data_IF_631151044294
#
_entry.id   IF_631151044294
#
_cell.length_a   1.000
_cell.length_b   1.000
_cell.length_c   1.000
_cell.angle_alpha   90.00
_cell.angle_beta   90.00
_cell.angle_gamma   90.00
#
_symmetry.space_group_name_H-M   'P 1'
#
loop_
_entity.id
_entity.type
_entity.pdbx_description
1 polymer ?
#
# COMPACT_ATOMS: atom_id res chain seq x y z
N UNK A 1 -21.81 -5.96 6.13
CA UNK A 1 -20.40 -6.24 5.55
C UNK A 1 -19.59 -4.89 5.62
N UNK A 2 -19.91 -3.79 5.10
CA UNK A 2 -19.60 -2.17 5.05
C UNK A 2 -19.05 -2.01 6.21
N UNK A 3 -19.79 -2.31 7.33
CA UNK A 3 -19.37 -2.10 9.03
C UNK A 3 -17.76 -2.81 9.17
N UNK A 4 -18.00 -4.16 8.97
CA UNK A 4 -16.92 -5.12 9.09
C UNK A 4 -15.61 -4.52 8.43
N UNK A 5 -15.93 -4.28 7.04
CA UNK A 5 -14.40 -3.67 6.41
C UNK A 5 -14.35 -2.20 7.36
N UNK A 6 -15.31 -1.31 7.52
CA UNK A 6 -14.90 -0.15 8.25
C UNK A 6 -13.80 -0.56 9.54
N UNK A 7 -14.75 -1.47 9.82
CA UNK A 7 -13.69 -1.41 11.47
C UNK A 7 -12.27 -2.18 11.34
N UNK A 8 -12.14 -3.33 10.10
CA UNK A 8 -10.97 -3.99 9.66
C UNK A 8 -10.18 -2.77 9.10
N UNK A 9 -10.25 -1.56 8.56
CA UNK A 9 -9.88 -0.92 7.66
C UNK A 9 -9.29 0.10 8.73
N UNK A 10 -10.16 0.52 9.66
CA UNK A 10 -9.69 1.49 10.95
C UNK A 10 -7.93 0.50 11.49
N UNK A 11 -8.46 -0.78 12.26
CA UNK A 11 -7.13 -1.59 12.80
C UNK A 11 -6.38 -1.71 12.25
N UNK A 12 -6.48 -1.87 10.53
CA UNK A 12 -5.47 -2.15 9.78
C UNK A 12 -4.42 -0.52 9.80
N UNK A 13 -5.11 0.45 9.93
CA UNK A 13 -4.35 1.98 9.72
C UNK A 13 -3.60 1.56 10.73
N UNK A 14 -4.43 1.59 11.81
CA UNK A 14 -3.43 1.46 13.01
C UNK A 14 -1.97 0.17 13.27
N UNK A 15 -2.68 -0.56 12.79
CA UNK A 15 -1.65 -1.78 12.95
C UNK A 15 -0.48 -1.48 12.02
N UNK A 16 -0.69 -0.78 10.80
CA UNK A 16 0.47 -0.46 9.54
C UNK A 16 1.26 0.96 10.75
N UNK A 17 0.78 1.55 10.96
CA UNK A 17 1.57 2.88 11.99
C UNK A 17 2.31 2.31 12.96
N UNK A 18 1.86 1.26 13.44
CA UNK A 18 2.58 0.54 14.99
C UNK A 18 3.87 -0.04 13.80
N UNK A 19 3.33 -1.16 12.93
CA UNK A 19 4.12 -2.20 12.39
C UNK A 19 5.41 -1.36 11.33
N UNK A 20 5.16 0.02 11.03
CA UNK A 20 6.11 0.61 10.01
C UNK A 20 7.44 1.47 11.55
N UNK A 21 7.11 2.02 12.68
CA UNK A 21 7.42 2.13 13.87
C UNK A 21 8.36 1.16 14.88
N UNK A 22 7.82 -0.17 14.61
CA UNK A 22 8.42 -1.35 15.24
C UNK A 22 9.05 -1.99 14.41
N UNK A 23 9.38 -2.04 12.71
CA UNK A 23 10.03 -3.15 11.95
C UNK A 23 10.97 -2.02 11.16
N UNK A 24 10.92 -0.99 11.41
CA UNK A 24 10.92 0.29 10.42
C UNK A 24 10.67 0.06 9.02
N UNK A 25 10.30 1.09 8.51
CA UNK A 25 9.82 2.32 7.24
C UNK A 25 10.33 0.96 6.68
N UNK A 26 11.60 0.97 6.08
CA UNK A 26 12.20 0.60 4.86
C UNK A 26 11.26 -0.84 5.11
N UNK A 27 11.75 -1.60 5.65
CA UNK A 27 10.77 -3.04 6.39
C UNK A 27 9.39 -2.92 5.40
N UNK A 28 8.57 -2.05 6.77
CA UNK A 28 7.38 -2.44 6.76
C UNK A 28 6.79 -1.73 5.02
N UNK A 29 7.96 -0.55 4.17
CA UNK A 29 7.57 -0.82 2.91
C UNK A 29 7.84 -1.65 1.97
N UNK A 30 8.20 -2.77 2.03
CA UNK A 30 8.54 -3.99 1.33
C UNK A 30 7.59 -5.23 1.32
N UNK A 31 7.08 -5.23 3.22
CA UNK A 31 6.24 -6.35 3.60
C UNK A 31 5.00 -6.33 3.23
N UNK A 32 4.51 -5.01 3.46
CA UNK A 32 2.28 -4.27 3.75
C UNK A 32 2.48 -4.23 2.30
N UNK A 33 3.08 -4.60 0.83
CA UNK A 33 2.69 -4.17 -0.77
C UNK A 33 2.86 -5.75 -1.02
N UNK A 34 3.65 -6.35 -0.02
CA UNK A 34 3.77 -8.01 -0.31
C UNK A 34 2.44 -8.77 0.43
N UNK A 35 2.53 -8.51 1.34
CA UNK A 35 1.37 -8.62 2.13
C UNK A 35 0.16 -8.75 1.38
N UNK A 36 -0.39 -7.39 0.79
CA UNK A 36 -1.44 -7.06 0.01
C UNK A 36 -1.73 -7.91 -0.72
N UNK A 37 -0.54 -8.29 -1.85
CA UNK A 37 -0.91 -8.74 -2.93
C UNK A 37 -1.11 -10.41 -2.66
N UNK A 38 -1.13 -10.49 -1.39
CA UNK A 38 -1.17 -12.02 -1.12
C UNK A 38 -3.00 -12.37 -0.72
N UNK A 39 -3.17 -11.29 -0.33
CA UNK A 39 -4.67 -10.92 0.59
C UNK A 39 -5.47 -10.73 -0.85
N UNK A 40 -5.25 -9.73 -1.57
CA UNK A 40 -6.31 -9.72 -3.07
C UNK A 40 -5.61 -10.91 -3.67
N UNK A 41 -5.05 -11.77 -3.61
CA UNK A 41 -4.80 -13.37 -4.29
C UNK A 41 -5.67 -14.04 -3.86
N UNK A 42 -5.83 -13.99 -2.39
CA UNK A 42 -6.63 -14.51 -1.68
C UNK A 42 -8.10 -14.74 -2.17
N UNK A 43 -8.35 -13.14 -2.29
CA UNK A 43 -10.03 -12.66 -2.47
C UNK A 43 -10.91 -13.57 -3.68
N UNK A 44 -9.98 -13.70 -4.85
CA UNK A 44 -10.49 -14.67 -6.19
C UNK A 44 -10.79 -15.87 -5.51
N UNK A 45 -9.80 -16.35 -4.51
CA UNK A 45 -9.56 -18.22 -4.50
C UNK A 45 -10.82 -18.29 -3.84
N UNK A 46 -11.22 -17.67 -3.13
CA UNK A 46 -12.04 -17.84 -1.73
C UNK A 46 -13.65 -17.44 -2.12
N UNK A 47 -13.62 -17.46 -3.24
CA UNK A 47 -15.00 -16.82 -4.07
C UNK A 47 -16.35 -17.95 -3.50
N UNK A 48 -17.36 -17.85 -3.35
CA UNK A 48 -18.58 -19.03 -2.70
C UNK A 48 -18.04 -20.17 -1.93
N UNK A 49 -17.20 -19.52 -0.87
CA UNK A 49 -17.04 -20.46 0.43
C UNK A 49 -17.15 -19.53 1.67
N UNK A 50 -17.29 -20.04 2.55
CA UNK A 50 -17.53 -19.59 3.70
C UNK A 50 -16.19 -18.67 4.59
N UNK A 51 -14.94 -19.10 3.63
CA UNK A 51 -13.66 -18.45 4.22
C UNK A 51 -14.06 -17.05 3.52
N UNK A 52 -14.40 -16.37 2.19
CA UNK A 52 -14.72 -15.44 1.26
C UNK A 52 -14.72 -14.27 2.61
N UNK A 53 -15.48 -14.05 3.86
CA UNK A 53 -16.03 -13.18 4.59
C UNK A 53 -14.28 -12.74 5.35
N UNK A 54 -13.84 -13.55 5.99
CA UNK A 54 -12.72 -13.54 6.23
C UNK A 54 -11.04 -13.22 5.97
N UNK A 55 -11.73 -14.28 4.72
CA UNK A 55 -10.20 -13.39 3.42
C UNK A 55 -10.51 -11.94 3.05
N UNK A 56 -11.59 -11.35 2.88
CA UNK A 56 -11.65 -9.81 2.65
C UNK A 56 -11.51 -8.61 3.68
N UNK A 57 -11.85 -9.42 5.18
CA UNK A 57 -11.58 -8.77 5.91
C UNK A 57 -10.15 -8.47 6.46
N UNK A 58 -9.05 -9.47 6.27
CA UNK A 58 -7.86 -9.16 6.07
C UNK A 58 -7.25 -8.11 4.87
N UNK A 59 -7.92 -8.76 4.08
CA UNK A 59 -7.69 -7.81 2.53
C UNK A 59 -7.65 -6.17 2.75
N UNK A 60 -9.01 -5.65 3.43
CA UNK A 60 -9.76 -4.25 4.49
C UNK A 60 -8.77 -4.31 4.91
N UNK A 61 -8.40 -4.66 5.89
CA UNK A 61 -7.25 -4.09 6.80
C UNK A 61 -6.07 -3.78 6.78
N UNK A 62 -5.67 -4.69 5.30
CA UNK A 62 -4.08 -4.76 4.96
C UNK A 62 -4.13 -3.71 4.23
N UNK A 63 -5.20 -2.85 3.45
CA UNK A 63 -5.52 -2.10 2.26
C UNK A 63 -5.10 -0.81 3.14
N UNK A 64 -5.54 -0.70 4.24
CA UNK A 64 -4.93 0.48 5.05
C UNK A 64 -4.03 0.73 5.86
N UNK A 65 -3.05 0.01 5.90
CA UNK A 65 -1.83 -0.52 6.47
C UNK A 65 -0.61 0.39 5.23
N UNK A 66 -0.93 0.58 3.99
CA UNK A 66 -0.49 1.39 2.93
C UNK A 66 0.14 2.51 3.17
N UNK A 67 -0.65 3.63 3.29
CA UNK A 67 -0.56 5.08 3.50
C UNK A 67 -0.21 5.35 4.74
N UNK A 68 -0.22 4.58 5.95
CA UNK A 68 0.97 5.08 7.63
C UNK A 68 2.59 4.91 6.90
N UNK A 69 2.32 3.64 6.37
CA UNK A 69 3.60 2.92 5.66
C UNK A 69 4.58 3.46 5.05
N UNK A 70 4.04 3.77 3.68
CA UNK A 70 4.67 5.10 2.69
C UNK A 70 4.98 6.52 3.15
N UNK A 71 4.03 7.21 4.42
CA UNK A 71 3.93 8.03 4.66
C UNK A 71 4.93 8.18 6.12
N UNK A 72 5.59 7.45 6.83
CA UNK A 72 6.36 7.10 7.39
C UNK A 72 7.44 6.97 6.69
N UNK A 73 7.75 6.24 5.87
CA UNK A 73 8.91 6.12 5.03
C UNK A 73 9.47 7.55 4.95
N UNK A 74 8.50 8.35 3.84
CA UNK A 74 8.66 9.43 3.46
C UNK A 74 9.11 10.42 4.86
N UNK A 75 8.92 10.53 5.54
CA UNK A 75 9.04 11.38 6.84
C UNK A 75 10.14 11.13 7.28
N UNK A 76 10.83 9.67 7.41
CA UNK A 76 12.09 9.21 8.38
C UNK A 76 12.97 9.54 6.92
N UNK A 77 12.67 8.78 5.74
CA UNK A 77 13.84 9.21 4.64
C UNK A 77 14.68 10.56 4.58
N UNK A 78 13.75 11.71 4.91
CA UNK A 78 14.37 13.04 4.63
C UNK A 78 13.35 13.76 5.25
N UNK A 79 13.55 14.15 6.18
CA UNK A 79 13.25 15.41 7.39
C UNK A 79 12.93 16.25 6.93
N UNK A 80 13.74 16.48 6.48
CA UNK A 80 14.01 18.48 5.19
C UNK A 80 12.84 18.19 4.55
N UNK A 81 12.28 17.24 3.26
CA UNK A 81 11.32 17.88 2.54
C UNK A 81 9.96 16.62 2.79
N UNK A 82 10.55 15.95 3.66
CA UNK A 82 8.94 14.29 3.66
C UNK A 82 7.66 15.27 4.15
N UNK A 83 7.36 16.23 4.50
CA UNK A 83 6.35 16.89 4.49
C UNK A 83 5.79 16.88 3.16
N UNK A 84 6.66 18.01 2.56
CA UNK A 84 5.91 18.30 0.74
C UNK A 84 5.74 16.33 -0.20
N UNK A 85 6.78 15.62 0.59
CA UNK A 85 6.54 14.06 0.16
C UNK A 85 5.39 13.36 0.30
N UNK A 86 4.55 13.45 1.54
CA UNK A 86 3.46 13.21 2.16
C UNK A 86 2.47 13.93 1.72
N UNK A 87 2.74 15.13 1.17
CA UNK A 87 1.65 16.03 0.13
C UNK A 87 1.36 15.39 -1.18
N UNK A 88 2.56 15.26 -1.96
CA UNK A 88 2.51 14.70 -3.36
C UNK A 88 2.27 13.26 -2.90
N UNK A 89 2.51 12.36 -1.99
CA UNK A 89 1.67 11.23 -2.51
C UNK A 89 0.66 10.95 -2.16
N UNK A 90 -0.53 12.15 -1.21
CA UNK A 90 -1.60 12.26 -1.09
C UNK A 90 -2.56 12.68 -2.03
N UNK A 91 -1.40 13.45 -3.12
CA UNK A 91 -2.03 13.81 -4.21
C UNK A 91 -2.20 12.50 -5.33
N UNK A 92 -1.09 11.86 -5.48
CA UNK A 92 -0.85 10.73 -6.70
C UNK A 92 -1.89 9.38 -5.61
N UNK A 93 -2.07 9.34 -4.70
CA UNK A 93 -3.10 8.20 -4.00
C UNK A 93 -4.24 8.61 -4.62
N UNK A 94 -5.12 9.86 -4.07
CA UNK A 94 -6.07 11.04 -4.77
C UNK A 94 -6.57 10.65 -6.81
N UNK A 95 -4.96 10.43 -7.32
CA UNK A 95 -5.09 10.40 -8.50
C UNK A 95 -5.13 8.73 -8.89
N UNK A 96 -4.63 8.09 -8.64
CA UNK A 96 -4.91 6.21 -8.02
C UNK A 96 -6.07 5.88 -7.82
N UNK A 97 -7.20 6.45 -7.06
CA UNK A 97 -8.40 6.35 -6.65
C UNK A 97 -9.19 6.65 -7.76
N UNK A 98 -8.91 7.45 -8.44
CA UNK A 98 -9.53 8.10 -9.96
C UNK A 98 -9.27 6.98 -10.81
N UNK A 99 -8.12 7.03 -10.93
CA UNK A 99 -7.45 6.49 -12.37
C UNK A 99 -8.33 4.57 -12.21
N UNK A 100 -8.16 3.96 -11.05
CA UNK A 100 -8.55 2.78 -10.76
C UNK A 100 -9.50 2.99 -10.19
N UNK A 101 -10.96 3.67 -10.10
CA UNK A 101 -12.21 3.49 -10.48
C UNK A 101 -12.86 3.56 -11.68
N UNK A 102 -11.99 4.26 -12.72
CA UNK A 102 -12.18 4.01 -13.98
C UNK A 102 -11.95 2.89 -14.61
N UNK A 103 -10.55 2.50 -14.28
CA UNK A 103 -10.55 1.05 -15.10
C UNK A 103 -11.13 -0.15 -14.15
N UNK A 104 -10.93 0.13 -13.12
CA UNK A 104 -12.34 -1.23 -12.25
C UNK A 104 -13.75 -1.25 -12.60
N UNK A 105 -14.08 -0.11 -13.59
CA UNK A 105 -15.49 0.10 -14.29
C UNK A 105 -15.60 -0.53 -15.51
N UNK A 106 -14.35 -0.41 -16.14
CA UNK A 106 -13.94 -0.57 -16.90
C UNK A 106 -14.07 -2.24 -17.46
N UNK A 107 -13.33 -2.93 -16.48
CA UNK A 107 -12.99 -4.21 -16.46
C UNK A 107 -13.87 -4.87 -15.66
N UNK A 108 -15.08 -4.12 -15.13
CA UNK A 108 -16.32 -5.05 -14.74
C UNK A 108 -17.21 -4.68 -15.84
N UNK A 109 -17.15 -3.81 -16.67
CA UNK A 109 -18.02 -3.79 -18.08
C UNK A 109 -17.83 -4.70 -18.84
N UNK A 110 -16.58 -4.94 -19.16
CA UNK A 110 -15.44 -5.87 -20.06
C UNK A 110 -15.89 -7.38 -19.73
N UNK A 111 -15.12 -7.65 -18.27
CA UNK A 111 -14.88 -9.04 -18.16
C UNK A 111 -15.83 -9.25 -17.09
N UNK A 112 -16.52 -8.46 -16.27
CA UNK A 112 -17.12 -9.01 -15.18
C UNK A 112 -16.61 -8.33 -13.81
N UNK A 113 -16.83 -8.41 -12.36
CA UNK A 113 -16.26 -8.24 -10.99
C UNK A 113 -15.67 -9.24 -10.64
N UNK A 114 -15.61 -10.40 -11.32
CA UNK A 114 -14.62 -11.71 -10.79
C UNK A 114 -13.38 -10.99 -11.60
N UNK A 115 -13.14 -10.30 -12.56
CA UNK A 115 -11.98 -10.20 -12.72
C UNK A 115 -10.91 -9.00 -12.30
N UNK A 116 -12.09 -7.92 -11.72
CA UNK A 116 -11.17 -7.19 -10.60
C UNK A 116 -10.23 -7.35 -10.07
N UNK A 117 -10.27 -8.45 -8.88
CA UNK A 117 -9.08 -8.48 -8.11
C UNK A 117 -7.77 -9.24 -8.98
N UNK A 118 -7.69 -9.65 -10.01
CA UNK A 118 -6.67 -10.20 -10.81
C UNK A 118 -6.09 -8.33 -11.82
N UNK A 119 -6.68 -7.91 -12.06
CA UNK A 119 -6.45 -6.40 -12.68
C UNK A 119 -5.65 -5.84 -11.64
N UNK A 120 -6.14 -5.76 -10.49
CA UNK A 120 -5.42 -5.28 -8.58
C UNK A 120 -3.93 -5.76 -8.41
N UNK A 121 -4.17 -7.39 -8.67
CA UNK A 121 -3.18 -7.59 -8.13
C UNK A 121 -1.84 -7.21 -8.86
N UNK A 122 -2.03 -7.14 -10.65
CA UNK A 122 -1.23 -6.84 -11.48
C UNK A 122 -0.59 -5.54 -11.02
N UNK A 123 -1.44 -4.16 -10.68
CA UNK A 123 -0.97 -3.04 -10.02
C UNK A 123 -0.40 -3.26 -8.88
N UNK A 124 -0.91 -4.13 -8.03
CA UNK A 124 -0.14 -4.36 -6.59
C UNK A 124 1.26 -4.77 -6.93
N UNK A 125 1.91 -5.41 -7.89
CA UNK A 125 2.71 -6.03 -7.82
C UNK A 125 3.82 -5.04 -8.40
N UNK A 126 3.17 -4.27 -9.75
CA UNK A 126 3.84 -3.15 -9.94
C UNK A 126 4.25 -2.05 -8.95
N UNK A 127 3.44 -1.43 -8.29
CA UNK A 127 3.78 -1.29 -6.87
C UNK A 127 4.81 -1.59 -5.83
N UNK A 128 5.00 -2.95 -5.72
CA UNK A 128 5.46 -4.02 -5.02
C UNK A 128 7.27 -3.49 -5.45
N UNK A 129 6.93 -3.39 -6.90
CA UNK A 129 8.27 -3.37 -7.42
C UNK A 129 9.26 -2.15 -7.00
N UNK A 130 8.13 -1.53 -7.58
CA UNK A 130 8.96 0.38 -7.02
C UNK A 130 9.25 0.42 -6.16
N UNK A 131 8.99 0.21 -4.74
CA UNK A 131 8.55 0.25 -3.72
C UNK A 131 9.74 -0.50 -3.33
N UNK A 132 10.77 -1.77 -3.99
CA UNK A 132 11.65 -2.50 -3.84
C UNK A 132 12.65 -1.79 -4.41
N UNK A 133 12.95 -1.13 -5.77
CA UNK A 133 13.38 0.04 -6.05
C UNK A 133 13.27 1.13 -4.96
N UNK A 134 12.58 1.60 -4.48
CA UNK A 134 12.72 2.74 -3.30
C UNK A 134 14.07 2.45 -2.58
N UNK A 135 13.61 1.44 -2.16
CA UNK A 135 13.77 1.13 -0.93
C UNK A 135 15.41 1.10 -0.87
N UNK A 136 16.07 0.54 -2.01
CA UNK A 136 17.42 0.78 -2.44
C UNK A 136 18.16 1.83 -2.74
N UNK A 137 17.43 2.72 -3.61
CA UNK A 137 18.08 3.94 -4.19
C UNK A 137 18.76 4.85 -2.91
N UNK A 138 17.88 4.98 -1.73
CA UNK A 138 18.36 5.92 -0.28
C UNK A 138 19.60 5.16 -0.09
N UNK A 139 19.95 3.97 0.11
CA UNK A 139 20.96 3.77 0.69
C UNK A 139 22.27 4.27 -0.18
N UNK A 140 22.47 4.72 -1.71
CA UNK A 140 23.37 4.80 -2.42
C UNK A 140 23.50 6.52 -2.45
N UNK A 141 22.74 7.66 -1.67
CA UNK A 141 22.47 8.71 -1.58
C UNK A 141 23.24 9.13 -0.28
N UNK A 142 23.06 8.09 1.06
CA UNK A 142 23.89 8.17 1.42
C UNK A 142 25.49 8.33 1.97
N UNK A 143 25.55 7.39 0.52
CA UNK A 143 27.01 7.32 0.59
C UNK A 143 27.87 8.50 -0.21
N UNK A 144 27.12 9.68 -0.58
CA UNK A 144 27.88 10.84 -1.08
C UNK A 144 28.22 11.76 0.16
N UNK A 145 29.88 12.12 -0.32
CA UNK A 145 30.81 12.88 0.50
C UNK A 145 30.11 13.93 1.04
N UNK A 146 29.21 14.90 0.77
CA UNK A 146 28.42 15.83 0.54
C UNK A 146 27.69 16.12 1.29
N UNK A 147 27.29 15.23 2.31
CA UNK A 147 26.31 16.27 3.57
C UNK A 147 26.56 17.21 4.16
N UNK A 148 25.63 18.53 4.11
CA UNK A 148 26.53 19.74 4.67
C UNK A 148 25.80 19.29 5.89
N UNK A 149 26.42 20.25 6.82
CA UNK A 149 26.73 20.06 8.43
C UNK A 149 25.08 20.67 8.86
N UNK A 150 24.46 19.15 9.74
CA UNK A 150 23.50 20.19 10.20
C UNK A 150 23.55 21.40 11.17
N UNK A 151 22.85 21.98 10.26
CA UNK A 151 22.27 23.31 11.49
C UNK A 151 21.05 23.50 12.52
#
# INVERSE_FOLDING_TARGET
ILLLIGLAALSGGYIGGWLADRLGHRRALRLVPAAFALALAAVPLSLGSIGFLPVLMVWSAISWMISPVVQSFLLRSDPASGSAGVALNTSAMHLGVGLGAALGGLVVAALGVAATPWVGLALVLAALACALGASTLDGATQALPFSPPAR
#
